data_IF_603553733543
#
_entry.id   IF_603553733543
#
_cell.length_a   1.000
_cell.length_b   1.000
_cell.length_c   1.000
_cell.angle_alpha   90.00
_cell.angle_beta   90.00
_cell.angle_gamma   90.00
#
_symmetry.space_group_name_H-M   'P 1'
#
loop_
_entity.id
_entity.type
_entity.pdbx_description
1 polymer ?
#
# COMPACT_ATOMS: atom_id res chain seq x y z
N UNK A 1 -75.76 -57.42 5.41
CA UNK A 1 -76.07 -56.48 6.32
C UNK A 1 -74.97 -55.34 7.33
N UNK A 2 -74.83 -53.91 7.04
CA UNK A 2 -74.26 -53.23 7.73
C UNK A 2 -74.59 -52.29 8.91
N UNK A 3 -74.32 -52.39 9.95
CA UNK A 3 -75.35 -51.38 10.99
C UNK A 3 -75.07 -50.04 10.93
N UNK A 4 -76.09 -49.40 10.73
CA UNK A 4 -76.03 -47.58 10.43
C UNK A 4 -75.46 -47.52 11.75
N UNK A 5 -74.50 -46.69 11.97
CA UNK A 5 -73.88 -46.15 13.39
C UNK A 5 -75.19 -45.11 13.75
N UNK A 6 -75.41 -45.18 15.08
CA UNK A 6 -76.16 -44.33 15.62
C UNK A 6 -75.69 -42.88 15.80
N UNK A 7 -76.91 -42.05 16.06
CA UNK A 7 -76.33 -40.35 15.69
C UNK A 7 -75.27 -40.01 17.05
N UNK A 8 -75.32 -40.89 18.31
CA UNK A 8 -74.41 -40.46 19.13
C UNK A 8 -72.47 -41.11 19.14
N UNK A 9 -72.50 -41.90 18.21
CA UNK A 9 -71.26 -42.10 17.50
C UNK A 9 -70.69 -41.23 17.03
N UNK A 10 -71.21 -41.10 15.98
CA UNK A 10 -71.14 -39.92 14.77
C UNK A 10 -70.50 -38.72 15.63
N UNK A 11 -71.00 -38.38 16.70
CA UNK A 11 -70.65 -36.90 17.62
C UNK A 11 -69.50 -37.04 18.28
N UNK A 12 -69.20 -38.25 18.64
CA UNK A 12 -68.11 -38.52 19.54
C UNK A 12 -67.06 -38.96 18.77
N UNK A 13 -66.89 -39.44 17.79
CA UNK A 13 -66.41 -39.73 16.14
C UNK A 13 -65.57 -38.32 16.08
N UNK A 14 -66.78 -37.38 16.25
CA UNK A 14 -66.25 -35.71 15.76
C UNK A 14 -65.29 -34.69 17.09
N UNK A 15 -65.71 -35.23 18.25
CA UNK A 15 -65.21 -34.62 19.28
C UNK A 15 -63.56 -35.11 19.19
N UNK A 16 -63.22 -36.37 18.90
CA UNK A 16 -61.52 -37.06 19.07
C UNK A 16 -61.27 -36.38 17.82
N UNK A 17 -62.22 -36.65 16.67
CA UNK A 17 -61.23 -35.52 15.61
C UNK A 17 -60.75 -34.46 15.98
N UNK A 18 -61.63 -33.53 16.66
CA UNK A 18 -61.47 -32.17 17.05
C UNK A 18 -60.26 -32.03 18.01
N UNK A 19 -60.18 -32.87 19.12
CA UNK A 19 -59.36 -33.05 20.21
C UNK A 19 -57.63 -33.24 19.44
N UNK A 20 -58.55 -34.65 18.24
CA UNK A 20 -56.93 -34.89 17.68
C UNK A 20 -56.18 -33.27 17.10
N UNK A 21 -57.15 -32.72 16.37
CA UNK A 21 -56.77 -31.40 15.72
C UNK A 21 -56.08 -30.55 16.46
N UNK A 22 -56.55 -30.53 17.39
CA UNK A 22 -56.45 -29.37 18.10
C UNK A 22 -55.01 -29.76 19.01
N UNK A 23 -54.26 -31.17 19.38
CA UNK A 23 -53.20 -31.46 19.73
C UNK A 23 -52.54 -31.24 18.89
N UNK A 24 -52.59 -31.48 17.71
CA UNK A 24 -51.44 -31.57 16.18
C UNK A 24 -51.26 -30.32 16.11
N UNK A 25 -52.42 -29.20 16.34
CA UNK A 25 -52.03 -27.46 16.18
C UNK A 25 -51.04 -27.08 17.44
N UNK A 26 -51.46 -27.64 18.91
CA UNK A 26 -50.74 -26.87 19.62
C UNK A 26 -49.61 -27.44 19.48
N UNK A 27 -48.94 -29.12 19.38
CA UNK A 27 -47.82 -29.65 19.04
C UNK A 27 -46.76 -28.79 17.83
N UNK A 28 -47.54 -28.40 16.49
CA UNK A 28 -46.99 -27.72 15.35
C UNK A 28 -46.60 -26.06 15.99
N UNK A 29 -47.40 -25.32 16.79
CA UNK A 29 -46.84 -24.17 17.61
C UNK A 29 -45.91 -24.21 18.35
N UNK A 30 -45.90 -25.32 18.94
CA UNK A 30 -44.42 -25.75 20.07
C UNK A 30 -43.05 -25.69 18.93
N UNK A 31 -43.29 -26.93 18.08
CA UNK A 31 -41.93 -26.62 16.91
C UNK A 31 -41.84 -25.39 16.55
N UNK A 32 -43.00 -24.34 16.00
CA UNK A 32 -41.95 -23.18 15.17
C UNK A 32 -41.78 -22.52 16.01
N UNK A 33 -42.19 -22.57 17.45
CA UNK A 33 -41.72 -21.63 18.75
C UNK A 33 -39.96 -22.01 19.45
N UNK A 34 -39.90 -22.90 18.92
CA UNK A 34 -38.67 -23.95 19.34
C UNK A 34 -37.52 -23.86 17.97
N UNK A 35 -38.21 -23.96 16.82
CA UNK A 35 -37.44 -23.71 16.25
C UNK A 35 -36.79 -21.95 15.63
N UNK A 36 -37.59 -21.19 15.89
CA UNK A 36 -37.66 -19.71 15.56
C UNK A 36 -36.72 -19.34 17.41
N UNK A 37 -36.65 -20.04 18.04
CA UNK A 37 -35.64 -19.48 19.53
C UNK A 37 -34.38 -20.31 19.03
N UNK A 38 -34.44 -21.57 18.17
CA UNK A 38 -32.82 -22.59 17.37
C UNK A 38 -32.10 -21.20 16.63
N UNK A 39 -32.79 -20.48 15.62
CA UNK A 39 -32.46 -19.77 14.69
C UNK A 39 -31.92 -18.17 15.54
N UNK A 40 -32.88 -17.60 16.16
CA UNK A 40 -32.25 -16.65 17.16
C UNK A 40 -30.79 -16.71 17.83
N UNK A 41 -30.66 -17.93 18.14
CA UNK A 41 -29.47 -18.19 19.27
C UNK A 41 -28.65 -18.73 18.41
N UNK A 42 -28.68 -19.20 17.10
CA UNK A 42 -27.60 -19.53 15.87
C UNK A 42 -27.04 -18.37 15.62
N UNK A 43 -27.70 -17.63 14.97
CA UNK A 43 -27.89 -16.29 14.87
C UNK A 43 -27.02 -15.44 15.83
N UNK A 44 -27.12 -15.53 17.11
CA UNK A 44 -26.20 -15.13 18.16
C UNK A 44 -25.25 -15.34 18.49
N UNK A 45 -24.70 -16.91 18.31
CA UNK A 45 -23.13 -17.30 18.65
C UNK A 45 -22.81 -16.82 17.34
N UNK A 46 -23.07 -17.09 15.75
CA UNK A 46 -22.99 -16.55 14.86
C UNK A 46 -22.32 -15.05 14.78
N UNK A 47 -22.53 -14.10 15.07
CA UNK A 47 -22.35 -12.74 15.02
C UNK A 47 -21.41 -12.26 16.33
N UNK A 48 -21.26 -13.22 17.16
CA UNK A 48 -20.48 -13.60 18.36
C UNK A 48 -18.84 -13.83 18.04
N UNK A 49 -18.83 -15.02 16.85
CA UNK A 49 -18.21 -15.92 16.61
C UNK A 49 -16.89 -14.62 15.29
N UNK A 50 -17.83 -14.05 14.59
CA UNK A 50 -17.51 -13.67 13.44
C UNK A 50 -16.84 -11.86 14.28
N UNK A 51 -17.28 -12.04 15.18
CA UNK A 51 -16.96 -10.60 16.24
C UNK A 51 -15.49 -10.88 16.51
N UNK A 52 -15.70 -11.80 17.35
CA UNK A 52 -14.09 -12.29 17.65
C UNK A 52 -13.04 -12.55 16.87
N UNK A 53 -13.55 -13.06 15.51
CA UNK A 53 -12.58 -13.40 14.64
C UNK A 53 -11.83 -11.81 14.20
N UNK A 54 -12.88 -10.75 13.73
CA UNK A 54 -12.60 -9.50 13.46
C UNK A 54 -11.46 -8.51 14.48
N UNK A 55 -12.02 -9.11 15.80
CA UNK A 55 -10.94 -8.32 16.76
C UNK A 55 -10.08 -9.14 16.70
N UNK A 56 -9.62 -10.29 16.82
CA UNK A 56 -8.49 -11.41 16.76
C UNK A 56 -7.27 -10.73 15.33
N UNK A 57 -8.22 -10.87 14.38
CA UNK A 57 -7.85 -10.11 12.93
C UNK A 57 -7.13 -9.13 12.74
N UNK A 58 -7.90 -7.89 13.16
CA UNK A 58 -7.61 -6.44 13.56
C UNK A 58 -5.89 -6.47 14.72
N UNK A 59 -6.39 -7.37 15.42
CA UNK A 59 -4.56 -7.35 16.67
C UNK A 59 -3.52 -7.90 15.75
N UNK A 60 -3.83 -8.76 14.95
CA UNK A 60 -2.64 -9.19 13.96
C UNK A 60 -2.09 -8.68 13.11
N UNK A 61 -3.44 -7.41 12.23
CA UNK A 61 -2.91 -6.54 11.47
C UNK A 61 -1.90 -5.16 12.26
N UNK A 62 -2.93 -5.06 13.08
CA UNK A 62 -1.53 -3.92 14.22
C UNK A 62 -0.60 -4.89 13.72
N UNK A 63 -0.33 -5.76 14.82
CA UNK A 63 1.19 -6.28 15.01
C UNK A 63 1.89 -6.55 13.87
N UNK A 64 1.38 -6.17 13.09
CA UNK A 64 1.77 -6.70 11.56
C UNK A 64 2.50 -5.29 10.65
N UNK A 65 1.20 -4.16 11.16
CA UNK A 65 1.47 -2.62 10.56
C UNK A 65 2.66 -2.13 11.59
N UNK A 66 2.93 -2.31 12.85
CA UNK A 66 4.02 -1.81 13.65
C UNK A 66 5.09 -2.62 12.76
N UNK A 67 5.62 -3.64 12.46
CA UNK A 67 6.69 -4.14 11.76
C UNK A 67 7.38 -3.53 10.39
N UNK A 68 5.59 -3.48 9.24
CA UNK A 68 6.07 -2.76 8.24
C UNK A 68 6.62 -1.25 8.43
N UNK A 69 5.96 -0.55 9.26
CA UNK A 69 6.55 0.68 9.22
C UNK A 69 7.76 0.64 9.98
N UNK A 70 8.63 0.01 10.62
CA UNK A 70 9.55 -0.05 11.31
C UNK A 70 10.08 -0.52 10.23
N UNK A 71 10.31 -1.74 9.08
CA UNK A 71 11.17 -1.41 8.03
C UNK A 71 11.12 -0.87 7.33
N UNK A 72 10.27 0.10 7.02
CA UNK A 72 9.70 1.10 6.13
C UNK A 72 10.83 2.46 6.23
N UNK A 73 10.81 2.49 7.59
CA UNK A 73 11.68 3.73 8.42
C UNK A 73 13.09 3.55 8.45
N UNK A 74 13.05 2.25 8.29
CA UNK A 74 15.15 1.52 8.18
C UNK A 74 15.27 1.53 6.92
N UNK A 75 14.54 1.12 6.16
CA UNK A 75 14.63 1.71 4.68
C UNK A 75 15.34 2.91 3.71
N UNK A 76 14.59 3.88 4.67
CA UNK A 76 13.95 5.12 3.98
C UNK A 76 15.17 5.39 4.94
N UNK A 77 15.70 5.22 5.90
CA UNK A 77 17.07 6.12 7.24
C UNK A 77 18.30 5.70 6.23
N UNK A 78 18.33 4.24 5.42
CA UNK A 78 19.45 3.69 5.23
C UNK A 78 19.62 3.87 3.21
N UNK A 79 18.18 4.80 2.48
CA UNK A 79 18.73 5.30 1.52
C UNK A 79 19.40 6.54 1.54
N UNK A 80 18.70 6.91 2.79
CA UNK A 80 19.48 8.78 3.13
C UNK A 80 21.07 8.80 3.35
N UNK A 81 21.46 7.95 3.84
CA UNK A 81 22.48 7.61 4.37
C UNK A 81 23.45 6.65 3.98
N UNK A 82 23.45 6.33 2.83
CA UNK A 82 23.26 5.39 1.55
C UNK A 82 24.29 6.65 0.48
N UNK A 83 22.73 7.49 -0.15
CA UNK A 83 23.25 8.64 -0.62
C UNK A 83 23.97 10.07 -0.20
N UNK A 84 24.06 10.28 1.22
CA UNK A 84 24.98 11.02 2.07
C UNK A 84 26.28 10.35 2.04
N UNK A 85 26.57 9.34 1.97
CA UNK A 85 27.83 8.79 2.21
C UNK A 85 28.56 8.67 0.57
N UNK A 86 27.77 8.58 -0.18
CA UNK A 86 27.82 8.92 -2.03
C UNK A 86 28.62 10.47 -2.24
N UNK A 87 27.62 10.96 -1.49
CA UNK A 87 28.03 11.86 -2.44
C UNK A 87 29.31 12.72 -1.38
N UNK A 88 29.42 12.45 0.14
CA UNK A 88 30.69 12.69 0.78
C UNK A 88 31.96 12.12 -0.23
N UNK A 89 31.87 10.74 -0.66
CA UNK A 89 32.78 9.95 -1.20
C UNK A 89 33.35 11.16 -2.33
N UNK A 90 32.04 11.11 -3.50
CA UNK A 90 32.27 11.92 -4.57
C UNK A 90 33.00 13.26 -4.71
N UNK A 91 32.62 13.77 -3.21
CA UNK A 91 33.05 14.99 -2.70
C UNK A 91 34.70 15.17 -2.54
N UNK A 92 35.57 13.99 -1.87
CA UNK A 92 37.06 14.03 -1.22
C UNK A 92 37.47 12.80 -2.38
N UNK A 93 36.58 12.77 -3.63
CA UNK A 93 37.66 12.10 -4.34
C UNK A 93 38.01 13.04 -5.46
N UNK A 94 36.56 14.25 -5.76
CA UNK A 94 36.96 15.46 -6.24
C UNK A 94 37.92 16.06 -5.83
N UNK A 95 38.00 16.34 -4.34
CA UNK A 95 38.84 17.06 -3.62
C UNK A 95 40.72 16.53 -3.98
N UNK A 96 40.75 15.29 -4.16
CA UNK A 96 42.27 14.69 -4.25
C UNK A 96 42.87 14.42 -5.46
N UNK A 97 41.53 14.84 -6.74
CA UNK A 97 41.88 14.45 -7.88
C UNK A 97 42.63 16.11 -8.18
N UNK A 98 42.20 16.74 -7.85
CA UNK A 98 42.08 18.29 -8.24
C UNK A 98 40.99 18.37 -9.25
N UNK A 99 40.11 17.58 -9.62
CA UNK A 99 39.20 17.87 -10.54
C UNK A 99 39.12 18.89 -11.03
N UNK A 100 39.20 19.74 -12.19
CA UNK A 100 38.87 21.39 -12.24
C UNK A 100 37.21 21.23 -13.11
N UNK A 101 36.38 20.38 -13.19
CA UNK A 101 34.92 20.33 -13.43
C UNK A 101 33.96 21.48 -12.70
N UNK A 102 33.68 21.61 -13.11
CA UNK A 102 32.20 22.00 -12.24
C UNK A 102 31.01 21.04 -11.97
N UNK A 103 30.71 20.95 -10.55
CA UNK A 103 29.82 19.98 -10.36
C UNK A 103 28.14 20.43 -11.30
N UNK A 104 27.66 19.61 -11.81
CA UNK A 104 26.71 19.46 -12.80
C UNK A 104 25.30 19.77 -11.76
N UNK A 105 25.46 19.39 -10.55
CA UNK A 105 24.30 19.47 -10.05
C UNK A 105 24.21 20.70 -8.41
N UNK A 106 25.10 21.60 -8.94
CA UNK A 106 25.22 22.99 -8.64
C UNK A 106 25.08 24.17 -9.18
N UNK A 107 24.00 25.01 -9.74
CA UNK A 107 23.98 26.25 -10.35
C UNK A 107 25.31 26.78 -10.11
N UNK A 108 25.52 27.42 -8.99
CA UNK A 108 26.50 28.09 -8.62
C UNK A 108 27.64 27.91 -9.03
N UNK A 109 28.34 26.80 -9.03
CA UNK A 109 29.72 26.46 -9.69
C UNK A 109 29.32 26.28 -11.07
N UNK A 110 28.43 25.84 -11.83
CA UNK A 110 28.19 25.93 -13.57
C UNK A 110 28.29 27.74 -13.79
N UNK A 111 27.58 28.52 -13.34
CA UNK A 111 27.16 29.82 -13.87
C UNK A 111 28.66 30.56 -13.43
N UNK A 112 29.53 30.04 -12.60
CA UNK A 112 30.95 30.29 -12.31
C UNK A 112 31.62 29.89 -13.24
N UNK A 113 31.38 28.46 -13.63
CA UNK A 113 32.81 28.13 -14.88
C UNK A 113 32.03 28.69 -15.92
N UNK A 114 30.88 28.99 -16.39
CA UNK A 114 30.49 29.76 -17.61
C UNK A 114 31.18 30.89 -17.82
N UNK A 115 30.71 31.76 -16.54
CA UNK A 115 31.48 33.00 -16.77
C UNK A 115 32.78 33.05 -16.98
N UNK A 116 33.69 32.26 -15.97
CA UNK A 116 34.75 32.43 -16.25
C UNK A 116 35.29 32.05 -17.46
N UNK A 117 34.81 31.08 -18.20
CA UNK A 117 35.17 30.54 -19.47
C UNK A 117 34.69 31.88 -20.74
N UNK A 118 33.25 32.35 -20.33
CA UNK A 118 33.20 33.61 -21.77
C UNK A 118 34.07 34.26 -21.32
N UNK A 119 34.84 35.15 -20.30
CA UNK A 119 35.74 35.64 -20.00
C UNK A 119 37.28 35.70 -20.19
N UNK A 120 37.41 33.94 -20.41
CA UNK A 120 38.96 33.55 -20.88
C UNK A 120 39.22 33.60 -22.27
N UNK A 121 40.17 33.87 -23.02
CA UNK A 121 40.89 33.50 -23.99
C UNK A 121 41.75 32.57 -24.16
N UNK A 122 42.05 31.47 -25.22
CA UNK A 122 42.98 30.48 -25.47
C UNK A 122 44.24 31.71 -25.96
N UNK A 123 45.42 30.79 -25.48
CA UNK A 123 46.27 31.45 -25.49
C UNK A 123 47.05 30.93 -26.72
N UNK A 124 47.09 29.55 -27.24
CA UNK A 124 47.51 28.84 -27.79
C UNK A 124 46.31 27.65 -28.51
N UNK A 125 46.59 26.85 -29.00
CA UNK A 125 45.98 25.79 -29.78
C UNK A 125 45.73 24.96 -28.91
N UNK A 126 47.05 24.50 -28.34
CA UNK A 126 46.33 22.92 -27.51
C UNK A 126 45.92 23.66 -26.42
N UNK A 127 45.42 24.55 -25.50
CA UNK A 127 44.67 25.44 -24.50
C UNK A 127 43.14 25.06 -25.16
N UNK A 128 43.27 25.65 -26.70
CA UNK A 128 41.85 25.31 -26.88
C UNK A 128 41.17 24.25 -26.76
N UNK A 129 41.95 23.02 -27.39
CA UNK A 129 42.01 21.53 -27.44
C UNK A 129 41.40 21.19 -26.36
N UNK A 130 42.11 21.44 -25.39
CA UNK A 130 42.14 20.87 -23.94
C UNK A 130 40.47 21.47 -23.43
N UNK A 131 40.36 22.76 -24.25
CA UNK A 131 38.99 23.51 -23.34
C UNK A 131 38.25 23.04 -23.99
N UNK A 132 38.12 22.58 -25.49
CA UNK A 132 37.27 21.78 -25.89
C UNK A 132 36.61 20.50 -25.37
N UNK A 133 37.39 20.01 -24.57
CA UNK A 133 37.62 18.48 -24.30
C UNK A 133 36.74 18.72 -22.91
N UNK A 134 37.11 19.33 -22.28
CA UNK A 134 36.82 19.94 -20.70
C UNK A 134 35.00 20.57 -21.22
N UNK A 135 34.64 21.04 -21.98
CA UNK A 135 33.32 21.36 -22.43
C UNK A 135 32.80 20.20 -23.15
N UNK A 136 32.87 19.42 -23.88
CA UNK A 136 32.07 17.90 -23.84
C UNK A 136 32.44 17.48 -22.81
N UNK A 137 33.23 17.20 -21.69
CA UNK A 137 33.05 16.43 -20.62
C UNK A 137 31.77 16.95 -19.44
N UNK A 138 31.72 18.29 -19.49
CA UNK A 138 30.61 18.62 -18.70
C UNK A 138 29.45 18.45 -19.33
N UNK A 139 29.26 18.68 -20.56
CA UNK A 139 28.19 18.52 -21.49
C UNK A 139 27.20 17.23 -21.09
N UNK A 140 28.62 15.63 -21.33
CA UNK A 140 28.28 14.73 -21.35
C UNK A 140 27.68 14.50 -19.69
N UNK A 141 28.20 15.15 -18.71
CA UNK A 141 27.81 15.28 -17.51
C UNK A 141 26.57 15.65 -17.22
N UNK A 142 25.99 16.82 -17.78
CA UNK A 142 24.90 17.70 -17.88
C UNK A 142 23.72 16.58 -18.23
N UNK A 143 24.09 16.01 -19.63
CA UNK A 143 23.25 14.95 -20.49
C UNK A 143 22.97 13.69 -19.40
N UNK A 144 23.80 12.85 -18.65
CA UNK A 144 23.69 11.68 -17.49
C UNK A 144 22.54 12.09 -16.62
N UNK A 145 23.05 13.80 -16.00
CA UNK A 145 22.31 14.24 -14.63
C UNK A 145 20.64 14.26 -15.48
N UNK A 146 20.50 14.65 -16.81
CA UNK A 146 19.18 14.68 -17.54
C UNK A 146 18.50 13.49 -17.54
N UNK A 147 19.58 12.37 -18.03
CA UNK A 147 18.90 11.13 -18.53
C UNK A 147 18.67 10.58 -17.19
N UNK A 148 18.81 10.47 -15.91
CA UNK A 148 19.05 9.81 -14.55
C UNK A 148 17.84 10.77 -13.78
N UNK A 149 17.05 12.53 -14.09
CA UNK A 149 16.20 12.65 -13.51
C UNK A 149 15.17 12.58 -13.97
N UNK A 150 15.06 12.20 -16.00
CA UNK A 150 13.97 12.16 -16.61
C UNK A 150 13.58 10.17 -16.17
N UNK A 151 14.67 9.53 -15.55
CA UNK A 151 14.49 7.93 -14.96
C UNK A 151 13.82 7.56 -13.97
N UNK A 152 13.78 8.65 -13.04
CA UNK A 152 13.44 8.67 -11.99
C UNK A 152 12.18 9.49 -11.83
N UNK A 153 11.65 10.24 -12.50
CA UNK A 153 10.39 11.30 -12.37
C UNK A 153 10.51 12.43 -11.56
N UNK A 154 11.79 12.45 -11.63
CA UNK A 154 12.09 13.85 -10.45
C UNK A 154 12.15 15.11 -11.75
N UNK A 155 10.28 15.59 -11.59
CA UNK A 155 10.73 16.79 -12.68
C UNK A 155 11.07 18.34 -12.52
N UNK A 156 11.87 18.61 -11.19
CA UNK A 156 12.12 19.30 -10.81
C UNK A 156 13.89 19.19 -11.54
N UNK A 157 14.25 18.33 -11.90
CA UNK A 157 15.86 18.78 -12.68
C UNK A 157 15.77 18.62 -13.69
N UNK A 158 14.32 18.63 -14.60
CA UNK A 158 14.18 18.26 -16.03
C UNK A 158 13.95 19.60 -17.02
N UNK A 159 13.55 20.90 -15.82
CA UNK A 159 13.43 22.10 -16.46
C UNK A 159 14.49 22.92 -16.50
N UNK A 160 15.59 22.50 -16.40
CA UNK A 160 17.23 23.11 -16.06
C UNK A 160 18.01 22.88 -16.71
N UNK A 161 18.21 21.40 -16.83
CA UNK A 161 19.06 20.41 -17.82
C UNK A 161 18.92 20.89 -19.39
#
# INVERSE_FOLDING_TARGET
>A
KMPKKTKKEKEEEKKRAEEERLKLEEEQRIKDEEERKQREEEERIKRELEEKIRQEELARLEEEQTKVIERSNTISRLTVESEERKEEGDEWDKHISCDPLPDPENETDLTSFLTLWEQGKDKDINECIENCRIAEEVVMKLKSLYFDAVSELKTDNIEWC
#
